data_IF_050617888709
#
_entry.id   IF_050617888709
#
_cell.length_a   1.000
_cell.length_b   1.000
_cell.length_c   1.000
_cell.angle_alpha   90.00
_cell.angle_beta   90.00
_cell.angle_gamma   90.00
#
_symmetry.space_group_name_H-M   'P 1'
#
loop_
_entity.id
_entity.type
_entity.pdbx_description
1 polymer ?
#
# COMPACT_ATOMS: atom_id res chain seq x y z
N UNK A 1 6.42 4.11 -14.92
CA UNK A 1 6.45 2.94 -13.90
C UNK A 1 7.49 3.27 -12.88
N UNK A 2 6.83 4.02 -11.74
CA UNK A 2 7.36 4.57 -10.60
C UNK A 2 7.35 3.46 -9.79
N UNK A 3 8.34 3.17 -8.54
CA UNK A 3 8.27 2.07 -7.87
C UNK A 3 7.96 3.09 -6.42
N UNK A 4 6.98 3.15 -6.23
CA UNK A 4 6.20 4.03 -4.75
C UNK A 4 6.68 3.94 -3.51
N UNK A 5 7.57 2.60 -3.51
CA UNK A 5 7.52 1.89 -2.25
C UNK A 5 8.89 1.41 -1.85
N UNK A 6 9.99 1.86 -2.73
CA UNK A 6 11.21 1.70 -2.70
C UNK A 6 11.78 2.74 -0.84
N UNK A 7 11.00 3.67 -0.75
CA UNK A 7 11.65 4.31 0.63
C UNK A 7 10.03 4.30 1.16
N UNK A 8 10.26 5.03 2.68
CA UNK A 8 9.52 5.53 3.72
C UNK A 8 8.36 6.32 3.17
N UNK A 9 7.51 6.09 2.14
CA UNK A 9 6.03 7.16 1.71
C UNK A 9 5.83 7.78 2.46
N UNK A 10 5.20 8.94 2.34
CA UNK A 10 4.33 9.91 2.76
C UNK A 10 2.97 9.16 3.13
N UNK A 11 2.20 9.59 4.26
CA UNK A 11 0.41 9.55 4.30
C UNK A 11 0.00 10.02 2.85
N UNK A 12 0.53 11.33 2.75
CA UNK A 12 -0.37 11.65 1.05
C UNK A 12 -0.32 10.85 0.08
N UNK A 13 1.40 9.99 -0.08
CA UNK A 13 1.60 9.24 -1.28
C UNK A 13 0.67 8.37 -1.38
N UNK A 14 0.31 7.71 0.15
CA UNK A 14 -0.15 6.38 0.26
C UNK A 14 -1.77 6.67 -0.06
N UNK A 15 -2.26 7.92 0.29
CA UNK A 15 -3.45 7.93 0.02
C UNK A 15 -3.69 8.76 -1.51
N UNK A 16 -3.03 8.99 -2.20
CA UNK A 16 -3.09 8.74 -3.46
C UNK A 16 -2.83 7.99 -4.06
N UNK A 17 -1.60 6.87 -3.84
CA UNK A 17 -1.83 5.47 -4.13
C UNK A 17 -2.88 4.64 -4.44
N UNK A 18 -3.57 4.59 -2.99
CA UNK A 18 -5.13 4.34 -2.69
C UNK A 18 -6.03 4.53 -3.68
N UNK A 19 -6.25 5.65 -4.02
CA UNK A 19 -6.86 6.47 -4.57
C UNK A 19 -6.92 5.71 -6.50
N UNK A 20 -5.49 5.97 -6.53
CA UNK A 20 -5.20 5.43 -8.11
C UNK A 20 -5.04 3.79 -8.27
N UNK A 21 -5.19 3.04 -6.96
CA UNK A 21 -5.18 1.69 -6.94
C UNK A 21 -6.79 1.25 -7.63
N UNK A 22 -7.50 2.30 -7.07
CA UNK A 22 -9.06 2.03 -6.24
C UNK A 22 -9.64 1.15 -5.46
N UNK A 23 -8.31 0.73 -4.51
CA UNK A 23 -8.29 -0.19 -3.80
C UNK A 23 -8.47 0.37 -1.95
N UNK A 24 -8.36 -0.06 -1.15
CA UNK A 24 -8.97 0.17 0.42
C UNK A 24 -7.14 -0.45 0.86
N UNK A 25 -6.59 0.73 1.87
CA UNK A 25 -5.21 0.87 2.16
C UNK A 25 -5.46 -0.92 2.46
N UNK A 26 -6.22 -1.32 3.54
CA UNK A 26 -6.09 -3.06 3.89
C UNK A 26 -5.61 -3.75 3.14
N UNK A 27 -5.84 -3.90 1.93
CA UNK A 27 -5.28 -3.99 0.27
C UNK A 27 -3.99 -4.19 -0.24
N UNK A 28 -4.01 -2.52 0.54
CA UNK A 28 -2.16 -2.50 -0.01
C UNK A 28 -1.19 -2.98 1.15
N UNK A 29 -2.06 -3.17 2.28
CA UNK A 29 -1.30 -4.01 3.55
C UNK A 29 -0.92 -5.16 3.92
N UNK A 30 0.28 -5.80 4.32
CA UNK A 30 0.93 -7.15 4.81
C UNK A 30 -0.05 -7.85 5.61
N UNK A 31 -1.05 -8.23 5.88
CA UNK A 31 -1.47 -9.07 7.27
C UNK A 31 -0.88 -10.52 7.50
N UNK A 32 -0.03 -10.21 6.80
CA UNK A 32 1.09 -11.86 7.34
C UNK A 32 2.23 -11.07 8.85
N UNK A 33 2.27 -10.00 8.45
CA UNK A 33 3.72 -8.85 9.55
C UNK A 33 3.45 -9.22 10.89
N UNK A 34 4.30 -9.22 12.17
CA UNK A 34 3.93 -9.14 12.95
C UNK A 34 3.68 -7.76 13.59
N UNK A 35 4.12 -6.93 12.72
CA UNK A 35 3.18 -5.17 12.82
C UNK A 35 2.19 -5.45 13.00
N UNK A 36 1.60 -5.96 11.86
CA UNK A 36 -0.05 -5.54 11.88
C UNK A 36 -1.03 -6.04 13.19
N UNK A 37 -0.67 -7.06 13.99
CA UNK A 37 -1.07 -7.22 14.92
C UNK A 37 -0.32 -6.87 16.40
N UNK A 38 0.82 -6.12 16.17
CA UNK A 38 0.96 -5.25 17.22
C UNK A 38 0.66 -3.87 17.04
N UNK A 39 0.00 -3.44 16.10
CA UNK A 39 -0.64 -2.23 16.20
C UNK A 39 -2.65 -2.42 15.83
N UNK A 40 -2.79 -3.74 16.15
CA UNK A 40 -3.91 -4.16 16.25
C UNK A 40 -4.87 -3.66 15.22
N UNK A 41 -4.19 -4.06 13.91
CA UNK A 41 -4.85 -2.99 12.59
C UNK A 41 -5.84 -3.80 12.33
N UNK A 42 -6.84 -5.27 12.64
CA UNK A 42 -7.73 -5.85 12.43
C UNK A 42 -9.03 -5.83 13.28
N UNK A 43 -8.59 -4.20 14.28
CA UNK A 43 -9.72 -3.46 13.94
C UNK A 43 -9.66 -2.20 14.25
N UNK A 44 -8.54 -1.70 13.38
CA UNK A 44 -8.53 -0.52 12.53
C UNK A 44 -10.27 0.25 12.03
N UNK A 45 -10.79 0.84 12.52
CA UNK A 45 -12.05 1.40 12.48
C UNK A 45 -11.70 2.33 11.14
N UNK A 46 -10.67 3.74 10.77
CA UNK A 46 -10.53 4.35 10.20
C UNK A 46 -9.66 3.64 9.41
N UNK A 47 -9.96 4.16 7.88
CA UNK A 47 -8.78 4.07 7.01
C UNK A 47 -7.21 5.16 6.84
N UNK A 48 -7.39 6.17 7.90
CA UNK A 48 -6.53 7.34 8.72
C UNK A 48 -5.31 6.36 9.35
N UNK A 49 -6.05 5.32 10.25
CA UNK A 49 -5.28 5.21 11.29
C UNK A 49 -4.36 3.57 10.48
N UNK A 50 -5.08 3.24 9.30
CA UNK A 50 -4.13 2.22 8.02
C UNK A 50 -2.71 3.04 7.52
N UNK A 51 -3.35 3.96 6.88
CA UNK A 51 -2.06 4.93 6.56
C UNK A 51 -1.21 5.38 7.64
N UNK A 52 -1.42 5.77 9.07
CA UNK A 52 -0.12 6.22 10.05
C UNK A 52 0.34 4.81 10.12
N UNK A 53 -0.25 3.50 10.70
CA UNK A 53 0.37 2.81 10.39
C UNK A 53 1.30 2.24 9.34
N UNK A 54 1.14 2.49 8.21
CA UNK A 54 1.55 2.04 6.92
C UNK A 54 3.38 3.19 6.60
N UNK A 55 3.07 4.27 7.53
CA UNK A 55 3.78 5.37 7.71
C UNK A 55 4.85 5.15 8.44
N UNK A 56 4.41 5.00 9.74
CA UNK A 56 5.45 4.40 10.83
C UNK A 56 5.99 2.81 10.83
N UNK A 57 5.17 2.05 10.09
CA UNK A 57 5.89 0.81 9.79
C UNK A 57 5.55 0.39 8.30
N UNK A 58 6.20 0.35 7.46
CA UNK A 58 6.51 0.77 5.73
C UNK A 58 6.70 -0.88 5.42
N UNK A 59 6.75 -1.67 5.94
CA UNK A 59 7.22 -3.36 6.08
C UNK A 59 5.30 -3.57 6.34
N UNK A 60 4.90 -3.17 6.85
CA UNK A 60 3.51 -3.28 6.35
C UNK A 60 2.86 -3.38 4.70
N UNK A 61 3.42 -2.51 4.17
CA UNK A 61 2.95 -2.01 3.10
C UNK A 61 3.17 -3.38 1.82
N UNK A 62 2.42 -3.84 1.28
CA UNK A 62 2.88 -4.59 0.28
C UNK A 62 3.88 -4.20 -0.80
N UNK A 63 4.13 -4.83 -1.62
CA UNK A 63 5.71 -4.79 -2.53
C UNK A 63 5.62 -5.70 -3.42
N UNK A 64 5.69 -5.35 -4.79
CA UNK A 64 6.04 -4.16 -5.33
C UNK A 64 4.51 -3.22 -5.74
N UNK A 65 4.68 -1.64 -5.23
CA UNK A 65 3.45 -1.19 -5.62
C UNK A 65 3.53 -0.36 -6.69
N UNK A 66 3.37 -0.48 -8.00
CA UNK A 66 4.02 0.61 -9.43
C UNK A 66 2.88 1.12 -9.48
N UNK A 67 3.16 2.64 -9.73
CA UNK A 67 2.51 3.29 -10.25
C UNK A 67 2.77 4.08 -11.76
N UNK A 68 1.86 3.52 -12.92
CA UNK A 68 1.81 5.05 -14.29
C UNK A 68 0.71 5.42 -14.00
N UNK A 69 1.13 6.62 -14.19
CA UNK A 69 0.80 8.39 -14.65
C UNK A 69 -0.51 8.27 -13.97
N UNK A 70 -2.17 8.01 -14.11
CA UNK A 70 -3.36 8.29 -13.39
C UNK A 70 -3.24 6.80 -12.82
N UNK A 71 -2.52 5.94 -12.64
CA UNK A 71 -3.11 4.41 -11.98
C UNK A 71 -2.02 3.78 -11.31
N UNK A 72 -2.28 2.63 -10.03
CA UNK A 72 -1.48 2.05 -9.99
C UNK A 72 -2.43 1.02 -9.61
N UNK A 73 -0.83 -0.06 -9.07
CA UNK A 73 -1.07 -1.49 -9.59
C UNK A 73 -0.43 -2.38 -8.52
N UNK A 74 -0.82 -3.26 -7.48
CA UNK A 74 -0.22 -4.27 -6.69
C UNK A 74 0.57 -4.93 -7.80
N UNK A 75 1.79 -5.57 -7.77
CA UNK A 75 2.86 -5.94 -8.90
C UNK A 75 2.62 -7.31 -8.45
N UNK A 76 1.98 -8.03 -7.53
CA UNK A 76 1.66 -9.78 -6.73
C UNK A 76 0.66 -10.24 -7.98
N UNK A 77 0.67 -11.17 -9.20
CA UNK A 77 2.07 -11.24 -9.11
C UNK A 77 2.46 -10.55 -10.21
N UNK A 78 3.58 -10.76 -10.92
CA UNK A 78 4.79 -9.66 -11.69
C UNK A 78 4.60 -9.63 -13.04
N UNK A 79 3.27 -10.19 -13.37
CA UNK A 79 2.23 -10.31 -14.82
C UNK A 79 0.71 -9.19 -14.43
N UNK A 80 0.76 -8.97 -13.25
CA UNK A 80 -0.04 -7.69 -13.28
C UNK A 80 0.53 -6.45 -13.21
N UNK A 81 1.65 -6.39 -13.90
CA UNK A 81 2.30 -5.03 -14.13
C UNK A 81 2.30 -5.03 -15.35
N UNK A 82 2.21 -5.91 -16.09
CA UNK A 82 1.91 -5.64 -17.79
C UNK A 82 0.47 -5.78 -18.21
N UNK A 83 -0.15 -5.55 -17.13
CA UNK A 83 -1.35 -4.84 -17.95
C UNK A 83 -1.79 -3.50 -17.46
N UNK A 84 -0.72 -2.80 -17.75
CA UNK A 84 -0.62 -1.36 -17.72
C UNK A 84 0.02 -0.28 -18.80
N UNK A 85 0.77 -1.53 -19.44
CA UNK A 85 1.66 -1.08 -20.57
C UNK A 85 0.70 -0.80 -21.63
#
# INVERSE_FOLDING_TARGET
IVEYLKARPSIDQLKDAAQKLSAKPRDMMRKKEPAWRERDLDNAQSDDDLFEAMFHEPVLIERPIVSCGDTAVIGRPPEAVLAII
#
